data_IF_557862807546
#
_entry.id   IF_557862807546
#
_cell.length_a   1.000
_cell.length_b   1.000
_cell.length_c   1.000
_cell.angle_alpha   90.00
_cell.angle_beta   90.00
_cell.angle_gamma   90.00
#
_symmetry.space_group_name_H-M   'P 1'
#
loop_
_entity.id
_entity.type
_entity.pdbx_description
1 polymer ?
#
# COMPACT_ATOMS: atom_id res chain seq x y z
N UNK A 1 4.05 -17.82 6.57
CA UNK A 1 5.63 -18.06 7.19
C UNK A 1 6.42 -16.61 6.45
N UNK A 2 6.71 -15.75 7.09
CA UNK A 2 7.67 -14.89 6.56
C UNK A 2 9.15 -14.97 5.76
N UNK A 3 8.96 -14.97 4.68
CA UNK A 3 10.33 -15.17 3.86
C UNK A 3 11.24 -14.81 4.19
N UNK A 4 11.57 -13.54 5.37
CA UNK A 4 12.42 -12.81 5.81
C UNK A 4 13.06 -13.61 6.84
N UNK A 5 12.69 -14.08 7.97
CA UNK A 5 12.82 -14.56 9.56
C UNK A 5 11.84 -15.91 9.81
N UNK A 6 11.20 -16.42 8.74
CA UNK A 6 10.50 -17.81 9.46
C UNK A 6 9.25 -17.70 10.17
N UNK A 7 9.02 -16.18 10.82
CA UNK A 7 8.47 -16.07 11.72
C UNK A 7 7.06 -16.34 11.25
N UNK A 8 5.60 -16.28 12.14
CA UNK A 8 4.13 -16.43 11.85
C UNK A 8 3.89 -14.73 11.82
N UNK A 9 3.20 -15.17 10.27
CA UNK A 9 2.21 -13.77 10.12
C UNK A 9 0.70 -13.95 10.40
N UNK A 10 0.16 -12.57 10.40
CA UNK A 10 -1.14 -12.47 10.24
C UNK A 10 -1.52 -11.49 9.15
N UNK A 11 -2.59 -11.44 8.41
CA UNK A 11 -3.04 -10.73 7.43
C UNK A 11 -3.46 -9.14 8.81
N UNK A 12 -3.39 -7.97 7.54
CA UNK A 12 -3.96 -6.78 7.96
C UNK A 12 -4.16 -6.05 6.72
N UNK A 13 -4.92 -5.32 6.99
CA UNK A 13 -5.30 -4.26 6.27
C UNK A 13 -4.35 -2.74 6.73
N UNK A 14 -3.24 -2.03 5.63
CA UNK A 14 -2.51 -1.81 6.25
C UNK A 14 -2.76 -0.38 5.05
N UNK A 15 -1.66 1.14 5.55
CA UNK A 15 -1.83 2.23 4.89
C UNK A 15 -0.38 1.86 3.73
N UNK A 16 -0.63 2.23 2.31
CA UNK A 16 1.06 2.59 1.85
C UNK A 16 1.10 3.94 1.57
N UNK A 17 2.56 3.84 1.87
CA UNK A 17 2.75 5.52 1.26
C UNK A 17 3.42 5.57 0.24
N UNK A 18 3.19 6.15 -1.13
CA UNK A 18 3.48 6.35 -2.25
C UNK A 18 3.90 7.80 -2.81
N UNK A 19 4.95 7.89 -3.48
CA UNK A 19 5.30 9.34 -4.02
C UNK A 19 5.35 9.27 -5.10
N UNK A 20 4.78 10.03 -5.58
CA UNK A 20 4.13 10.28 -7.29
C UNK A 20 4.12 11.61 -7.58
N UNK A 21 5.16 11.82 -8.48
CA UNK A 21 5.66 13.39 -9.32
C UNK A 21 5.55 13.81 -8.30
N UNK A 22 6.01 14.26 -7.21
CA UNK A 22 6.74 15.13 -6.24
C UNK A 22 5.77 14.94 -5.23
N UNK A 23 4.55 14.59 -5.35
CA UNK A 23 3.53 14.53 -4.58
C UNK A 23 3.16 13.12 -3.56
N UNK A 24 3.14 13.65 -2.37
CA UNK A 24 3.40 12.04 -1.50
C UNK A 24 1.55 11.74 -1.21
N UNK A 25 1.56 10.42 -1.37
CA UNK A 25 0.02 9.39 -1.19
C UNK A 25 -0.07 8.88 -0.29
N UNK A 26 -1.25 8.26 0.50
CA UNK A 26 -1.83 7.64 1.04
C UNK A 26 -2.58 6.55 0.23
N UNK A 27 -2.47 5.15 0.70
CA UNK A 27 -3.16 4.37 -0.07
C UNK A 27 -3.57 3.47 0.89
N UNK A 28 -4.98 3.73 1.18
CA UNK A 28 -5.89 2.74 2.43
C UNK A 28 -6.48 1.46 1.46
N UNK A 29 -6.86 0.15 2.53
CA UNK A 29 -7.59 -0.30 2.13
C UNK A 29 -6.19 -1.49 1.86
N UNK A 30 -5.12 -1.43 1.47
CA UNK A 30 -4.07 -2.80 1.38
C UNK A 30 -4.23 -3.77 2.02
N UNK A 31 -4.73 -4.97 1.74
CA UNK A 31 -4.60 -6.26 2.41
C UNK A 31 -2.98 -6.47 2.47
N UNK A 32 -2.18 -6.97 3.00
CA UNK A 32 -0.92 -7.30 3.31
C UNK A 32 -0.56 -8.22 4.45
N UNK A 33 0.19 -9.20 4.83
CA UNK A 33 0.82 -10.25 5.56
C UNK A 33 1.74 -9.37 6.28
N UNK A 34 1.46 -9.42 7.50
CA UNK A 34 2.15 -8.49 8.64
C UNK A 34 3.29 -9.76 9.16
N UNK A 35 4.56 -9.53 9.78
CA UNK A 35 5.67 -11.03 10.47
C UNK A 35 5.47 -10.11 11.92
N UNK A 36 4.98 -11.09 12.56
CA UNK A 36 4.50 -10.69 14.22
C UNK A 36 6.02 -10.75 14.70
N UNK A 37 6.87 -11.11 14.30
CA UNK A 37 8.84 -11.52 14.63
C UNK A 37 9.33 -10.09 14.25
N UNK A 38 9.47 -9.87 12.86
CA UNK A 38 10.45 -8.78 12.27
C UNK A 38 9.82 -7.59 12.30
N UNK A 39 7.94 -7.23 12.13
CA UNK A 39 7.25 -6.36 11.57
C UNK A 39 7.51 -6.37 10.38
N UNK A 40 8.00 -7.45 9.36
CA UNK A 40 7.95 -7.08 7.76
C UNK A 40 6.83 -7.14 7.42
N UNK A 41 5.83 -6.12 6.33
CA UNK A 41 4.84 -6.73 5.24
C UNK A 41 5.09 -7.17 4.13
N UNK A 42 4.33 -7.97 3.81
CA UNK A 42 4.46 -8.62 2.71
C UNK A 42 3.22 -8.64 1.86
N UNK A 43 3.22 -8.32 0.63
CA UNK A 43 1.73 -8.15 -0.25
C UNK A 43 1.80 -9.37 -1.26
N UNK A 44 0.83 -9.72 -1.79
CA UNK A 44 0.66 -10.84 -2.90
C UNK A 44 1.18 -10.39 -4.12
N UNK A 45 1.11 -10.90 -5.23
CA UNK A 45 1.52 -10.40 -6.88
C UNK A 45 0.51 -9.66 -6.87
N UNK A 46 -1.18 -10.53 -6.84
CA UNK A 46 -2.25 -9.50 -6.96
C UNK A 46 -1.98 -8.04 -6.51
N UNK A 47 -2.10 -7.98 -4.97
CA UNK A 47 -2.16 -6.61 -4.53
C UNK A 47 -1.00 -5.82 -4.82
N UNK A 48 0.62 -6.49 -5.14
CA UNK A 48 1.20 -5.45 -5.73
C UNK A 48 0.56 -4.56 -7.20
N UNK A 49 0.09 -5.68 -8.19
CA UNK A 49 -0.52 -5.51 -8.91
C UNK A 49 -1.91 -4.06 -8.90
N UNK A 50 -2.99 -4.25 -8.01
CA UNK A 50 -3.40 -3.41 -7.22
C UNK A 50 -2.91 -2.13 -7.26
N UNK A 51 -1.97 -2.04 -6.25
CA UNK A 51 -0.80 -0.89 -5.96
C UNK A 51 -0.63 0.18 -7.25
N UNK A 52 0.03 -0.81 -8.41
CA UNK A 52 0.72 -0.31 -9.52
C UNK A 52 -0.57 0.35 -10.55
N UNK A 53 -1.55 -0.32 -10.28
CA UNK A 53 -3.09 -0.12 -10.84
C UNK A 53 -3.49 1.30 -10.37
N UNK A 54 -3.38 1.97 -9.04
CA UNK A 54 -4.02 3.03 -8.25
C UNK A 54 -2.78 4.33 -8.81
N UNK A 55 -1.57 3.61 -8.61
CA UNK A 55 -0.03 4.55 -8.90
C UNK A 55 -0.88 5.22 -10.34
N UNK A 56 -0.94 4.53 -11.26
CA UNK A 56 -0.99 4.38 -12.77
C UNK A 56 -1.88 5.10 -12.82
N UNK A 57 -3.48 5.53 -12.41
CA UNK A 57 -4.52 5.84 -12.39
C UNK A 57 -4.09 7.39 -11.71
N UNK A 58 -4.06 7.60 -10.48
CA UNK A 58 -3.31 8.24 -9.96
C UNK A 58 -1.86 9.79 -11.19
N UNK A 59 -1.34 9.05 -11.63
CA UNK A 59 -0.54 9.55 -12.14
C UNK A 59 -1.48 9.79 -13.42
N UNK A 60 -2.23 9.57 -13.79
CA UNK A 60 -2.97 9.63 -15.46
C UNK A 60 -4.57 10.92 -14.86
N UNK A 61 -4.12 11.09 -13.48
CA UNK A 61 -5.27 12.19 -13.00
C UNK A 61 -6.78 11.25 -13.43
N UNK A 62 -6.76 10.11 -13.18
CA UNK A 62 -8.29 9.24 -13.70
C UNK A 62 -8.87 8.74 -11.90
N UNK A 63 -7.90 9.15 -10.64
CA UNK A 63 -8.49 9.09 -9.01
C UNK A 63 -8.33 10.51 -8.73
N UNK A 64 -9.42 10.81 -7.99
CA UNK A 64 -9.32 11.70 -7.05
C UNK A 64 -9.44 11.25 -5.60
N UNK A 65 -8.12 12.25 -5.04
CA UNK A 65 -8.16 11.78 -3.11
C UNK A 65 -9.20 12.11 -2.78
N UNK A 66 -9.47 11.23 -1.78
CA UNK A 66 -10.30 11.22 -0.66
C UNK A 66 -10.21 12.48 0.14
N UNK A 67 -9.11 12.51 0.16
CA UNK A 67 -8.28 13.56 1.69
C UNK A 67 -7.94 14.07 0.83
N UNK A 68 -7.70 15.40 1.23
CA UNK A 68 -5.96 16.29 0.47
C UNK A 68 -5.43 17.08 1.80
N UNK A 69 -4.43 16.65 2.33
CA UNK A 69 -3.38 17.45 3.30
C UNK A 69 -2.53 17.26 2.84
N UNK A 70 -0.82 17.45 3.52
CA UNK A 70 0.57 17.66 2.98
C UNK A 70 0.61 16.01 2.14
N UNK A 71 -0.43 15.49 2.51
CA UNK A 71 -0.26 14.25 1.92
C UNK A 71 -1.67 13.66 1.17
N UNK A 72 -1.64 13.08 -0.17
CA UNK A 72 -2.63 12.78 -0.70
C UNK A 72 -3.54 11.77 0.12
N UNK A 73 -4.50 11.09 0.34
CA UNK A 73 -5.09 10.12 0.57
C UNK A 73 -5.85 9.63 -0.33
N UNK A 74 -5.50 8.38 -0.82
CA UNK A 74 -6.68 7.61 -1.33
C UNK A 74 -6.87 6.15 -0.94
N UNK A 75 -7.94 5.55 -1.63
CA UNK A 75 -8.43 3.77 -1.22
C UNK A 75 -8.44 3.00 -2.17
N UNK A 76 -8.16 1.77 -1.61
CA UNK A 76 -7.62 0.87 -2.73
C UNK A 76 -8.83 0.74 -3.35
#
# INVERSE_FOLDING_TARGET
MCIICGGDTEEAIVEVQETIEGQAYIIKGVNAEFCLRCGERMYSLDKMRRIENVREKIKNKMIKPIEVRKVAVVSL
#
